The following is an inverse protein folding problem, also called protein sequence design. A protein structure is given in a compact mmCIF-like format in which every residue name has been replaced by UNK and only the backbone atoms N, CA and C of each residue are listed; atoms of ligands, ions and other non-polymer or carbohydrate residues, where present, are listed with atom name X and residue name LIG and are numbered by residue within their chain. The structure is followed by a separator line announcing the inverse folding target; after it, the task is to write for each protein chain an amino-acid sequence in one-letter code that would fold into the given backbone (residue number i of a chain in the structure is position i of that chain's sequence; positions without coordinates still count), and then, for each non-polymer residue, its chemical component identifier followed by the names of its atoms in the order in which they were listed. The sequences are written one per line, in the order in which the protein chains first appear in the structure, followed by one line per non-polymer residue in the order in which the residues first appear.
data_IF_973336505299
#
_entry.id   IF_973336505299
#
_cell.length_a   1.000
_cell.length_b   1.000
_cell.length_c   1.000
_cell.angle_alpha   90.00
_cell.angle_beta   90.00
_cell.angle_gamma   90.00
#
_symmetry.space_group_name_H-M   'P 1'
#
loop_
_entity.id
_entity.type
_entity.pdbx_description
1 polymer ?
#
# COMPACT_ATOMS: atom_id res chain seq x y z
N UNK A 1 5.57 16.61 3.73
CA UNK A 1 4.68 15.54 2.51
C UNK A 1 4.46 14.01 3.30
N UNK A 2 2.90 13.85 2.82
CA UNK A 2 2.69 12.38 2.95
C UNK A 2 2.68 11.66 2.06
N UNK A 3 3.47 10.97 2.73
CA UNK A 3 3.19 9.44 1.70
C UNK A 3 2.38 8.12 1.91
N UNK A 4 1.57 7.96 0.36
CA UNK A 4 0.23 6.68 0.65
C UNK A 4 0.72 5.66 -0.40
N UNK A 5 1.34 4.41 0.47
CA UNK A 5 1.47 3.04 -0.22
C UNK A 5 0.51 2.23 -0.75
N UNK A 6 -0.17 2.00 -1.88
CA UNK A 6 -1.36 1.22 -3.03
C UNK A 6 -0.59 0.05 -2.86
N UNK A 7 -1.40 -0.74 -2.34
CA UNK A 7 -0.93 -2.48 -2.92
C UNK A 7 -1.88 -3.31 -3.36
N UNK A 8 -2.03 -3.39 -4.59
CA UNK A 8 -3.12 -4.19 -5.38
C UNK A 8 -2.64 -4.57 -6.28
N UNK A 9 -3.26 -5.75 -6.90
CA UNK A 9 -2.50 -6.74 -8.15
C UNK A 9 -3.14 -5.79 -9.48
N UNK A 10 -3.81 -5.06 -9.64
CA UNK A 10 -4.27 -4.47 -10.71
C UNK A 10 -3.45 -3.03 -10.70
N UNK A 11 -2.99 -2.93 -11.75
CA UNK A 11 -1.91 -2.17 -12.45
C UNK A 11 -2.12 -0.77 -12.82
N UNK A 12 -3.19 -1.09 -13.27
CA UNK A 12 -4.24 0.10 -13.62
C UNK A 12 -4.98 0.96 -13.04
N UNK A 13 -5.34 -0.26 -12.29
CA UNK A 13 -6.04 0.61 -11.01
C UNK A 13 -4.82 1.60 -10.15
N UNK A 14 -3.96 0.68 -9.70
CA UNK A 14 -2.76 1.73 -8.80
C UNK A 14 -2.46 2.56 -9.66
N UNK A 15 -2.14 2.79 -10.49
CA UNK A 15 -1.82 4.26 -11.58
C UNK A 15 -2.72 4.88 -11.49
N UNK A 16 -3.74 4.80 -11.50
CA UNK A 16 -5.01 5.66 -11.53
C UNK A 16 -5.33 6.26 -10.08
N UNK A 17 -5.13 5.32 -9.13
CA UNK A 17 -5.07 5.94 -7.82
C UNK A 17 -3.95 6.53 -7.56
N UNK A 18 -2.81 6.40 -8.16
CA UNK A 18 -1.82 6.75 -7.77
C UNK A 18 -1.89 8.60 -8.47
N UNK A 19 -1.97 8.92 -9.70
CA UNK A 19 -2.25 9.91 -10.67
C UNK A 19 -3.42 10.85 -9.46
N UNK A 20 -4.86 10.22 -8.96
CA UNK A 20 -6.07 10.65 -8.43
C UNK A 20 -4.66 11.16 -7.14
N UNK A 21 -4.54 10.64 -6.32
CA UNK A 21 -4.43 11.14 -4.95
C UNK A 21 -2.99 12.17 -5.25
N UNK A 22 -1.98 12.37 -5.99
CA UNK A 22 -0.37 12.46 -5.60
C UNK A 22 -0.97 14.00 -6.45
N UNK A 23 0.45 14.85 -5.05
CA UNK A 23 0.24 16.25 -5.11
C UNK A 23 1.15 16.76 -4.55
N UNK A 24 1.71 17.96 -4.84
CA UNK A 24 2.48 19.00 -3.88
C UNK A 24 2.40 18.70 -2.41
N UNK A 25 2.11 18.09 -1.70
CA UNK A 25 1.41 17.58 0.02
C UNK A 25 1.61 16.22 -0.35
N UNK A 26 0.96 15.57 -1.36
CA UNK A 26 1.37 13.61 -1.40
C UNK A 26 1.36 13.56 -2.23
N UNK A 27 2.57 12.35 -1.96
CA UNK A 27 3.28 11.64 -2.78
C UNK A 27 2.99 9.69 -2.23
N UNK A 28 2.38 9.06 -3.74
CA UNK A 28 2.36 8.23 -3.47
C UNK A 28 2.81 7.16 -4.48
N UNK A 29 3.03 5.96 -3.64
CA UNK A 29 3.89 4.98 -4.21
C UNK A 29 3.24 3.63 -4.67
N UNK A 30 3.42 2.83 -5.40
CA UNK A 30 2.29 1.33 -5.48
C UNK A 30 3.27 0.05 -5.41
N UNK A 31 2.76 -0.70 -5.17
CA UNK A 31 3.13 -2.35 -5.76
C UNK A 31 2.13 -2.84 -5.76
N UNK A 32 2.47 -4.31 -6.42
CA UNK A 32 1.10 -5.13 -6.91
C UNK A 32 1.19 -7.01 -5.80
N UNK A 33 2.35 -6.71 -4.85
CA UNK A 33 1.78 -8.02 -4.44
C UNK A 33 1.78 -7.74 -2.64
N UNK A 34 1.39 -8.04 -2.04
CA UNK A 34 1.70 -8.17 -0.43
C UNK A 34 3.18 -8.22 0.13
N UNK A 35 3.80 -9.35 -0.54
CA UNK A 35 5.48 -9.23 -0.19
C UNK A 35 6.15 -7.89 -0.79
N UNK A 36 5.89 -6.98 -1.71
CA UNK A 36 6.50 -6.10 -2.11
C UNK A 36 6.06 -4.77 -1.03
N UNK A 37 4.58 -4.79 -0.94
CA UNK A 37 4.15 -4.10 0.36
C UNK A 37 5.57 -4.01 1.42
N UNK A 38 5.09 -5.04 2.17
CA UNK A 38 5.80 -5.25 3.29
C UNK A 38 7.46 -4.82 3.43
N UNK A 39 7.96 -5.04 2.24
CA UNK A 39 9.54 -4.42 1.90
C UNK A 39 9.33 -2.91 1.91
N UNK A 40 8.40 -2.57 1.29
CA UNK A 40 8.53 -1.43 1.30
C UNK A 40 8.22 -0.11 2.49
N UNK A 41 7.25 -1.25 3.00
CA UNK A 41 7.12 -0.70 4.22
C UNK A 41 8.52 -0.58 5.49
N UNK A 42 9.50 -1.32 5.04
CA UNK A 42 10.73 -1.95 6.14
C UNK A 42 11.50 -0.36 5.09
N UNK A 43 11.65 -0.46 4.41
CA UNK A 43 12.88 0.80 3.90
C UNK A 43 12.18 2.45 4.02
N UNK A 44 10.80 2.84 4.12
CA UNK A 44 10.13 3.97 4.00
C UNK A 44 8.97 4.33 4.72
N UNK A 45 8.59 5.64 5.83
CA UNK A 45 7.71 5.44 6.60
C UNK A 45 6.63 6.00 5.51
N UNK A 46 5.29 5.49 5.96
CA UNK A 46 4.01 5.61 4.87
C UNK A 46 3.03 6.10 5.86
N UNK A 47 1.91 6.99 5.57
CA UNK A 47 1.22 7.66 6.51
C UNK A 47 -0.01 6.84 6.20
N UNK A 48 -0.46 5.94 5.25
CA UNK A 48 -1.34 5.63 4.99
C UNK A 48 -0.89 4.04 3.85
N UNK A 49 -1.94 3.19 4.19
CA UNK A 49 -1.65 2.03 2.77
C UNK A 49 -3.41 2.12 2.41
N UNK A 50 -3.18 1.70 1.69
CA UNK A 50 -4.19 1.03 0.87
C UNK A 50 -4.36 -0.09 0.28
N UNK A 51 -5.10 -0.97 0.83
CA UNK A 51 -4.63 -2.59 0.55
C UNK A 51 -5.79 -2.90 0.10
N UNK A 52 -5.75 -3.89 -1.51
CA UNK A 52 -6.66 -4.42 -1.78
C UNK A 52 -6.69 -6.12 -1.24
N UNK A 53 -7.65 -6.55 -0.97
CA UNK A 53 -7.77 -8.05 -0.07
C UNK A 53 -8.04 -8.94 -1.00
N UNK A 54 -8.32 -8.73 -2.05
CA UNK A 54 -9.00 -9.88 -3.00
C UNK A 54 -7.23 -10.17 -4.14
N UNK A 55 -6.05 -10.43 -3.52
CA UNK A 55 -4.50 -10.64 -4.35
C UNK A 55 -3.94 -11.83 -4.06
N UNK A 56 -3.40 -12.80 -5.30
CA UNK A 56 -3.31 -14.06 -5.35
C UNK A 56 -2.31 -14.12 -4.38
N UNK A 57 -1.81 -14.81 -4.00
CA UNK A 57 -0.66 -15.20 -3.17
C UNK A 57 -1.22 -15.01 -1.79
N UNK A 58 -0.34 -13.90 -1.13
CA UNK A 58 -0.34 -13.57 -0.12
C UNK A 58 -1.60 -12.06 -0.44
N UNK A 59 -3.14 -12.50 0.97
CA UNK A 59 -4.33 -12.04 0.18
C UNK A 59 -3.64 -10.51 1.03
N UNK A 60 -4.71 -9.69 1.57
CA UNK A 60 -4.78 -8.82 1.49
C UNK A 60 -5.25 -8.93 3.26
N UNK A 61 -5.71 -9.96 3.93
CA UNK A 61 -5.76 -9.92 5.09
C UNK A 61 -4.72 -10.53 5.85
N UNK A 62 -3.89 -11.72 4.98
CA UNK A 62 -2.79 -12.18 5.21
C UNK A 62 -1.62 -10.62 5.01
N UNK A 63 -1.77 -10.09 4.47
CA UNK A 63 -0.43 -8.82 4.27
C UNK A 63 -0.86 -7.71 5.44
N UNK A 64 -2.64 -7.55 5.86
CA UNK A 64 -2.53 -7.02 6.60
C UNK A 64 -2.21 -7.42 8.14
N UNK A 65 -2.23 -8.59 8.46
CA UNK A 65 -2.06 -9.17 9.86
C UNK A 65 0.06 -8.95 9.73
N UNK A 66 0.70 -9.28 8.70
CA UNK A 66 2.06 -8.96 8.75
C UNK A 66 2.49 -7.48 9.16
N UNK A 67 1.74 -6.32 8.34
CA UNK A 67 1.63 -5.04 8.53
C UNK A 67 1.86 -4.85 10.42
N UNK A 68 0.44 -5.40 10.97
CA UNK A 68 0.10 -5.14 11.83
C UNK A 68 0.97 -5.49 13.02
N UNK A 69 1.90 -6.30 12.47
CA UNK A 69 2.89 -6.52 13.73
C UNK A 69 3.62 -5.86 13.80
N UNK A 70 4.25 -5.28 12.91
CA UNK A 70 5.67 -4.38 13.49
C UNK A 70 5.18 -2.72 12.74
N UNK A 71 3.58 -2.05 12.34
CA UNK A 71 3.29 -1.35 12.35
C UNK A 71 1.49 -0.51 12.56
N UNK A 72 1.27 0.38 12.98
CA UNK A 72 0.48 0.93 13.54
C UNK A 72 0.01 1.46 12.68
N UNK A 73 0.07 1.87 11.31
CA UNK A 73 -0.31 3.29 10.70
C UNK A 73 -1.68 3.23 10.10
N UNK A 74 -2.43 3.67 9.75
CA UNK A 74 -4.01 3.94 9.33
C UNK A 74 -3.61 2.80 8.09
N UNK A 75 -4.83 2.08 7.45
CA UNK A 75 -4.98 1.26 6.57
C UNK A 75 -6.45 1.25 6.08
N UNK A 76 -6.72 1.51 5.11
CA UNK A 76 -7.83 1.47 4.25
C UNK A 76 -7.80 0.16 3.16
N UNK A 77 -9.08 -0.09 3.41
CA UNK A 77 -9.19 -1.53 2.51
C UNK A 77 -10.33 -1.42 1.62
#
# INVERSE_FOLDING_TARGET
MDKILIIDDDRELCALIKRSVQSEHIEADFCNTGKEGLQKLKEQEYQLVVLDVMMPGMDGFETLEEIRKENSLPILM
#
